data_IF_360431787551
#
_entry.id   IF_360431787551
#
_cell.length_a   1.000
_cell.length_b   1.000
_cell.length_c   1.000
_cell.angle_alpha   90.00
_cell.angle_beta   90.00
_cell.angle_gamma   90.00
#
_symmetry.space_group_name_H-M   'P 1'
#
loop_
_entity.id
_entity.type
_entity.pdbx_description
1 polymer ?
#
# COMPACT_ATOMS: atom_id res chain seq x y z
N UNK A 1 -24.57 42.38 37.68
CA UNK A 1 -22.83 41.81 37.16
C UNK A 1 -22.61 40.15 36.89
N UNK A 2 -23.85 39.64 37.87
CA UNK A 2 -23.85 38.08 37.15
C UNK A 2 -24.43 38.12 36.25
N UNK A 3 -24.85 37.97 35.49
CA UNK A 3 -26.25 37.88 34.30
C UNK A 3 -25.26 37.78 33.53
N UNK A 4 -24.00 38.34 32.94
CA UNK A 4 -23.33 38.27 31.98
C UNK A 4 -22.13 37.29 31.91
N UNK A 5 -21.90 36.87 33.42
CA UNK A 5 -20.84 35.77 33.37
C UNK A 5 -21.73 34.35 33.43
N UNK A 6 -23.23 34.51 33.47
CA UNK A 6 -24.27 33.15 32.93
C UNK A 6 -24.20 32.97 31.73
N UNK A 7 -24.08 33.93 30.85
CA UNK A 7 -24.15 33.96 29.31
C UNK A 7 -23.15 33.53 28.89
N UNK A 8 -21.89 34.33 29.56
CA UNK A 8 -20.26 33.67 29.30
C UNK A 8 -20.26 32.23 29.28
N UNK A 9 -20.18 31.39 30.38
CA UNK A 9 -20.17 29.99 30.93
C UNK A 9 -20.96 29.24 29.63
N UNK A 10 -22.30 29.29 29.85
CA UNK A 10 -22.87 28.65 29.10
C UNK A 10 -22.44 28.76 27.37
N UNK A 11 -22.03 29.61 27.01
CA UNK A 11 -21.35 30.05 25.87
C UNK A 11 -20.07 29.02 25.48
N UNK A 12 -19.22 28.97 26.74
CA UNK A 12 -18.01 28.41 26.59
C UNK A 12 -18.26 26.72 26.43
N UNK A 13 -19.15 26.60 27.56
CA UNK A 13 -19.67 25.35 27.56
C UNK A 13 -20.22 24.59 26.61
N UNK A 14 -21.19 25.28 25.19
CA UNK A 14 -21.52 24.78 24.66
C UNK A 14 -20.56 25.00 23.49
N UNK A 15 -19.91 26.02 23.36
CA UNK A 15 -18.71 25.54 22.13
C UNK A 15 -17.60 24.64 22.79
N UNK A 16 -17.08 24.32 24.05
CA UNK A 16 -16.27 23.07 24.30
C UNK A 16 -17.29 21.71 24.02
N UNK A 17 -18.47 21.17 24.23
CA UNK A 17 -19.26 20.25 24.06
C UNK A 17 -19.45 20.14 22.64
N UNK A 18 -19.61 21.18 22.14
CA UNK A 18 -19.53 20.61 19.95
C UNK A 18 -17.89 20.40 19.84
N UNK A 19 -16.61 20.87 20.30
CA UNK A 19 -15.45 20.13 19.99
C UNK A 19 -15.24 19.35 20.54
N UNK A 20 -15.40 18.81 21.50
CA UNK A 20 -15.28 17.39 22.01
C UNK A 20 -16.69 16.36 21.60
N UNK A 21 -17.38 16.50 20.81
CA UNK A 21 -18.07 16.10 19.78
C UNK A 21 -17.45 15.43 19.00
N UNK A 22 -17.13 16.94 17.89
CA UNK A 22 -16.44 16.61 17.18
C UNK A 22 -14.86 15.62 16.78
N UNK A 23 -14.46 15.86 18.03
CA UNK A 23 -13.00 14.96 18.25
C UNK A 23 -13.47 13.46 18.80
N UNK A 24 -14.35 13.28 19.28
CA UNK A 24 -14.67 11.83 20.06
C UNK A 24 -15.53 11.27 18.57
N UNK A 25 -16.35 11.97 17.59
CA UNK A 25 -16.90 11.41 15.92
C UNK A 25 -15.23 11.11 15.46
N UNK A 26 -14.10 11.76 15.23
CA UNK A 26 -13.01 11.88 14.48
C UNK A 26 -12.27 10.14 15.05
N UNK A 27 -12.11 10.21 16.22
CA UNK A 27 -11.43 9.13 17.03
C UNK A 27 -12.04 7.96 17.00
N UNK A 28 -13.48 7.82 16.96
CA UNK A 28 -14.44 6.93 16.40
C UNK A 28 -13.94 6.12 15.18
N UNK A 29 -13.91 6.81 14.35
CA UNK A 29 -13.40 6.44 13.04
C UNK A 29 -11.87 5.61 12.49
N UNK A 30 -11.35 6.71 13.63
CA UNK A 30 -9.72 6.04 13.68
C UNK A 30 -9.46 4.79 14.56
N UNK A 31 -10.70 4.46 15.62
CA UNK A 31 -10.72 2.81 16.29
C UNK A 31 -11.52 2.23 15.19
N UNK A 32 -12.42 2.25 14.86
CA UNK A 32 -13.03 1.24 14.04
C UNK A 32 -12.21 0.81 12.74
N UNK A 33 -11.16 1.69 11.75
CA UNK A 33 -10.33 1.07 11.34
C UNK A 33 -9.05 0.09 11.87
N UNK A 34 -8.88 0.57 13.19
CA UNK A 34 -7.70 -0.42 13.80
C UNK A 34 -8.38 -1.73 14.06
N UNK A 35 -9.91 -1.88 15.03
CA UNK A 35 -10.35 -2.83 15.42
C UNK A 35 -11.09 -4.15 13.75
N UNK A 36 -10.98 -3.95 12.83
CA UNK A 36 -11.30 -4.23 11.68
C UNK A 36 -9.80 -5.06 10.57
N UNK A 37 -8.84 -3.96 11.20
CA UNK A 37 -7.29 -4.68 10.77
C UNK A 37 -7.43 -5.51 11.55
N UNK A 38 -7.38 -5.77 13.14
CA UNK A 38 -6.48 -6.50 14.07
C UNK A 38 -7.51 -7.69 14.07
N UNK A 39 -8.85 -7.63 13.67
CA UNK A 39 -9.49 -9.17 13.16
C UNK A 39 -9.25 -9.62 12.18
N UNK A 40 -8.91 -9.30 10.91
CA UNK A 40 -7.91 -9.50 9.76
C UNK A 40 -7.17 -10.11 9.89
N UNK A 41 -6.23 -9.54 10.81
CA UNK A 41 -4.81 -10.03 10.62
C UNK A 41 -4.92 -11.34 11.40
N UNK A 42 -5.76 -11.61 12.63
CA UNK A 42 -6.42 -12.71 13.20
C UNK A 42 -6.61 -13.97 12.50
N UNK A 43 -7.73 -13.70 11.85
CA UNK A 43 -8.37 -14.34 10.59
C UNK A 43 -7.25 -15.18 9.94
N UNK A 44 -6.12 -14.44 9.25
CA UNK A 44 -4.80 -14.65 8.44
C UNK A 44 -4.25 -15.51 9.05
N UNK A 45 -3.85 -15.24 10.59
CA UNK A 45 -2.99 -16.06 11.19
C UNK A 45 -3.41 -17.67 11.14
N UNK A 46 -4.68 -17.11 11.70
CA UNK A 46 -5.35 -18.98 11.65
C UNK A 46 -5.59 -19.95 10.36
N UNK A 47 -5.74 -18.77 9.47
CA UNK A 47 -5.09 -19.43 7.75
C UNK A 47 -4.13 -20.01 7.90
N UNK A 48 -2.86 -19.63 8.41
CA UNK A 48 -1.50 -19.96 7.96
C UNK A 48 -1.50 -20.86 8.80
N UNK A 49 -1.40 -21.31 10.22
CA UNK A 49 -1.44 -22.53 10.55
C UNK A 49 -2.17 -23.68 10.37
N UNK A 50 -3.53 -23.57 9.55
CA UNK A 50 -3.95 -24.63 8.85
C UNK A 50 -3.34 -25.10 7.79
N UNK A 51 -2.69 -24.47 7.30
CA UNK A 51 -1.60 -24.36 6.07
C UNK A 51 -0.11 -25.12 6.19
N UNK A 52 0.13 -24.70 7.46
CA UNK A 52 1.27 -25.30 7.93
C UNK A 52 1.52 -27.32 8.37
N UNK A 53 -0.23 -27.17 8.93
CA UNK A 53 -0.74 -28.76 9.33
C UNK A 53 -0.39 -29.84 8.08
N UNK A 54 -0.82 -29.16 6.65
CA UNK A 54 -0.83 -29.78 5.13
C UNK A 54 0.64 -30.14 4.51
N UNK A 55 1.42 -29.25 5.03
CA UNK A 55 2.84 -29.03 4.26
C UNK A 55 3.89 -30.18 4.44
N UNK A 56 3.47 -30.73 5.46
CA UNK A 56 4.40 -32.36 6.16
C UNK A 56 4.56 -33.29 5.51
N UNK A 57 3.71 -33.55 4.24
CA UNK A 57 3.19 -35.02 3.70
C UNK A 57 4.40 -35.08 2.25
N UNK A 58 4.86 -34.22 2.18
CA UNK A 58 5.40 -34.43 0.58
C UNK A 58 7.08 -34.37 0.49
N UNK A 59 7.86 -35.54 1.17
CA UNK A 59 9.25 -35.33 0.40
C UNK A 59 9.35 -36.14 -0.93
N UNK A 60 10.26 -35.30 -2.08
CA UNK A 60 11.11 -35.84 -2.61
C UNK A 60 11.52 -34.87 -3.70
N UNK A 61 12.98 -35.29 -4.15
CA UNK A 61 14.05 -33.90 -4.63
C UNK A 61 13.62 -33.70 -6.42
N UNK A 62 13.92 -32.51 -7.11
CA UNK A 62 14.30 -33.39 -8.62
C UNK A 62 14.36 -31.27 -9.35
N UNK A 63 15.50 -31.84 -9.36
CA UNK A 63 16.02 -30.77 -10.88
C UNK A 63 15.92 -28.77 -10.32
N UNK A 64 16.29 -27.90 -10.71
CA UNK A 64 16.57 -26.59 -10.56
C UNK A 64 15.79 -25.93 -12.09
N UNK A 65 14.03 -25.92 -11.38
CA UNK A 65 12.87 -25.48 -12.15
C UNK A 65 13.16 -24.08 -11.92
N UNK A 66 12.62 -23.42 -12.38
CA UNK A 66 12.40 -21.88 -11.98
C UNK A 66 12.09 -21.34 -11.05
N UNK A 67 12.62 -20.69 -10.42
CA UNK A 67 12.43 -20.14 -8.71
C UNK A 67 11.75 -19.51 -8.41
N UNK A 68 10.62 -20.08 -8.59
CA UNK A 68 8.97 -19.31 -8.04
C UNK A 68 9.27 -19.35 -6.26
N UNK A 69 9.25 -18.64 -5.74
CA UNK A 69 9.22 -17.87 -4.38
C UNK A 69 7.73 -18.60 -4.41
N UNK A 70 8.26 -19.53 -3.27
CA UNK A 70 7.41 -20.49 -2.86
C UNK A 70 5.77 -19.92 -2.08
N UNK A 71 5.10 -18.82 -2.75
CA UNK A 71 4.11 -18.22 -1.92
C UNK A 71 2.89 -17.32 -3.23
N UNK A 72 3.28 -17.59 -4.30
CA UNK A 72 2.71 -16.94 -5.43
C UNK A 72 1.77 -17.80 -6.11
N UNK A 73 0.56 -17.92 -5.92
CA UNK A 73 -0.64 -18.82 -6.76
C UNK A 73 -0.35 -18.67 -8.21
N UNK A 74 -0.31 -19.77 -9.01
CA UNK A 74 -0.49 -20.34 -10.33
C UNK A 74 -1.22 -19.24 -11.22
N UNK A 75 -2.40 -18.96 -10.59
CA UNK A 75 -3.39 -18.04 -11.53
C UNK A 75 -2.67 -16.13 -12.07
N UNK A 76 -1.62 -15.85 -10.34
CA UNK A 76 -1.22 -15.08 -10.54
C UNK A 76 -0.04 -14.83 -11.63
N UNK A 77 0.67 -16.34 -11.67
CA UNK A 77 2.07 -16.49 -12.19
C UNK A 77 1.32 -16.26 -14.13
N UNK A 78 0.20 -17.27 -14.23
CA UNK A 78 -0.35 -17.36 -15.59
C UNK A 78 -0.44 -15.50 -16.14
N UNK A 79 -1.56 -15.21 -14.94
CA UNK A 79 -1.96 -13.61 -15.91
C UNK A 79 -0.71 -12.58 -15.58
N UNK A 80 0.56 -12.56 -14.69
CA UNK A 80 1.94 -12.12 -15.17
C UNK A 80 2.62 -12.48 -16.29
N UNK A 81 1.99 -13.67 -16.83
CA UNK A 81 3.22 -13.91 -18.45
C UNK A 81 2.05 -13.58 -19.17
N UNK A 82 0.61 -13.98 -19.09
CA UNK A 82 -0.34 -13.15 -20.40
C UNK A 82 0.10 -11.42 -20.21
N UNK A 83 0.12 -10.17 -19.34
CA UNK A 83 0.75 -9.54 -19.17
C UNK A 83 1.36 -8.89 -19.86
N UNK A 84 2.83 -9.88 -19.49
CA UNK A 84 4.27 -9.58 -20.17
C UNK A 84 4.38 -9.78 -22.16
N UNK A 85 3.43 -11.05 -22.04
CA UNK A 85 3.35 -11.37 -23.90
C UNK A 85 2.28 -9.92 -24.35
N UNK A 86 1.84 -9.19 -23.93
CA UNK A 86 0.97 -8.32 -24.58
C UNK A 86 1.55 -6.96 -24.55
N UNK A 87 2.59 -6.60 -23.11
CA UNK A 87 3.29 -5.43 -23.49
C UNK A 87 4.78 -5.60 -23.93
N UNK A 88 5.45 -6.90 -24.05
CA UNK A 88 6.70 -6.88 -25.05
C UNK A 88 6.38 -7.10 -26.07
N UNK A 89 7.00 -6.52 -27.23
CA UNK A 89 6.92 -6.93 -28.75
C UNK A 89 8.37 -7.39 -28.77
N UNK A 90 9.48 -8.25 -28.01
CA UNK A 90 10.57 -8.81 -28.35
C UNK A 90 10.67 -9.71 -27.52
N UNK A 91 11.41 -10.95 -27.91
CA UNK A 91 11.82 -12.13 -27.65
C UNK A 91 12.49 -11.50 -26.00
N UNK A 92 11.72 -12.21 -25.25
CA UNK A 92 11.98 -11.99 -23.29
C UNK A 92 11.32 -13.50 -22.41
N UNK A 93 12.76 -13.60 -21.56
CA UNK A 93 12.60 -14.69 -20.78
C UNK A 93 12.19 -14.13 -19.05
N UNK A 94 11.11 -14.79 -19.13
CA UNK A 94 10.94 -14.24 -17.36
C UNK A 94 11.97 -15.63 -16.25
N UNK A 95 13.16 -14.53 -15.22
CA UNK A 95 13.57 -15.26 -15.13
C UNK A 95 13.25 -15.42 -13.63
N UNK A 96 12.44 -14.69 -12.70
CA UNK A 96 12.10 -14.59 -11.52
C UNK A 96 10.94 -13.70 -11.15
N UNK A 97 9.91 -14.37 -10.54
CA UNK A 97 8.44 -13.35 -10.02
C UNK A 97 9.11 -13.51 -8.58
N UNK A 98 8.91 -12.68 -8.01
CA UNK A 98 8.85 -12.03 -6.43
C UNK A 98 7.99 -11.20 -6.04
N UNK A 99 6.80 -11.85 -5.24
CA UNK A 99 6.40 -11.26 -4.04
C UNK A 99 6.79 -10.24 -3.06
N UNK A 100 6.50 -9.21 -3.17
CA UNK A 100 6.83 -8.98 -1.53
C UNK A 100 6.25 -9.60 -0.47
N UNK A 101 7.35 -9.34 0.67
CA UNK A 101 7.55 -10.79 1.97
C UNK A 101 6.03 -9.74 2.91
N UNK A 102 6.22 -8.58 2.87
CA UNK A 102 5.01 -7.60 3.29
C UNK A 102 3.93 -7.02 2.56
N UNK A 103 3.30 -7.48 2.82
CA UNK A 103 2.15 -6.15 1.78
C UNK A 103 2.45 -4.79 2.17
N UNK A 104 2.69 -4.27 1.32
CA UNK A 104 3.24 -3.18 0.72
C UNK A 104 1.68 -2.12 0.63
N UNK A 105 1.80 -1.43 1.51
CA UNK A 105 0.32 0.23 1.06
C UNK A 105 0.95 0.38 -0.24
N UNK A 106 -0.02 0.75 -0.75
CA UNK A 106 0.18 1.78 -2.24
C UNK A 106 1.08 3.01 -1.75
N UNK A 107 0.73 3.57 -1.24
CA UNK A 107 1.41 4.52 -0.18
C UNK A 107 2.92 4.12 -0.20
N UNK A 108 3.84 3.23 0.13
CA UNK A 108 5.09 3.15 0.75
C UNK A 108 5.36 2.43 -0.62
N UNK A 109 4.58 2.02 -1.75
CA UNK A 109 5.10 1.54 -3.25
C UNK A 109 5.35 3.13 -4.05
N UNK A 110 4.49 3.64 -3.58
CA UNK A 110 4.44 5.34 -4.61
C UNK A 110 5.87 6.00 -3.75
N UNK A 111 5.56 6.15 -2.87
CA UNK A 111 7.10 6.60 -1.82
C UNK A 111 8.24 6.58 -2.67
N UNK A 112 8.54 4.97 -3.00
CA UNK A 112 9.59 4.57 -3.00
C UNK A 112 9.74 4.96 -4.84
N UNK A 113 8.63 4.60 -5.93
CA UNK A 113 8.54 5.46 -6.97
C UNK A 113 9.10 6.33 -7.19
N UNK A 114 8.72 7.27 -6.55
CA UNK A 114 8.84 8.92 -6.21
C UNK A 114 10.37 8.98 -6.23
N UNK A 115 10.73 8.11 -5.15
CA UNK A 115 12.26 8.14 -4.79
C UNK A 115 13.39 7.84 -6.06
N UNK A 116 12.98 7.09 -6.29
CA UNK A 116 13.53 6.40 -8.02
C UNK A 116 13.21 7.38 -9.00
N UNK A 117 12.19 8.28 -9.07
CA UNK A 117 11.82 8.61 -10.69
C UNK A 117 11.80 10.22 -9.88
N UNK A 118 12.18 10.63 -8.98
CA UNK A 118 12.46 12.34 -8.41
C UNK A 118 13.26 12.89 -10.08
N UNK A 119 14.53 12.22 -10.47
CA UNK A 119 15.25 12.97 -11.70
C UNK A 119 14.25 12.62 -13.02
N UNK A 120 13.66 12.20 -12.82
CA UNK A 120 12.49 12.08 -14.33
C UNK A 120 10.97 12.97 -14.32
N UNK A 121 11.03 13.37 -15.38
CA UNK A 121 9.39 13.87 -15.26
C UNK A 121 9.10 12.96 -16.93
N UNK A 122 7.57 12.84 -16.01
CA UNK A 122 6.81 12.09 -17.19
C UNK A 122 6.13 13.09 -17.88
N UNK A 123 6.57 12.88 -19.34
CA UNK A 123 6.08 14.24 -20.65
C UNK A 123 4.71 13.62 -20.41
N UNK A 124 3.97 14.46 -21.68
CA UNK A 124 2.80 14.70 -22.24
C UNK A 124 2.43 13.58 -22.77
N UNK A 125 3.02 12.36 -23.09
CA UNK A 125 3.10 11.07 -23.43
C UNK A 125 4.04 9.47 -23.17
N UNK A 126 4.03 9.79 -21.87
CA UNK A 126 4.36 8.44 -21.10
C UNK A 126 5.72 8.65 -21.54
N UNK A 127 6.71 9.82 -22.02
CA UNK A 127 8.27 9.93 -22.51
C UNK A 127 8.87 10.33 -20.94
N UNK A 128 9.69 9.74 -20.25
CA UNK A 128 10.60 10.21 -19.24
C UNK A 128 11.36 10.87 -19.67
N UNK A 129 11.74 12.54 -19.73
CA UNK A 129 12.48 13.17 -19.46
C UNK A 129 13.29 13.60 -18.19
N UNK A 130 14.33 13.84 -18.60
CA UNK A 130 15.37 14.24 -17.13
C UNK A 130 15.07 15.33 -17.42
N UNK A 131 15.09 15.99 -15.70
CA UNK A 131 14.63 16.30 -15.11
C UNK A 131 15.75 18.02 -15.98
N UNK A 132 15.48 18.77 -16.57
CA UNK A 132 15.73 20.16 -17.08
C UNK A 132 16.47 20.65 -15.69
N UNK A 133 17.76 21.11 -15.77
CA UNK A 133 18.75 21.46 -14.88
C UNK A 133 17.67 23.03 -14.85
N UNK A 134 17.83 23.17 -13.47
CA UNK A 134 16.92 24.52 -12.96
C UNK A 134 17.41 25.65 -13.69
N UNK A 135 18.75 26.16 -13.94
CA UNK A 135 19.46 26.76 -14.83
C UNK A 135 19.44 27.29 -16.00
N UNK A 136 18.50 26.34 -16.62
CA UNK A 136 18.17 26.44 -18.49
C UNK A 136 17.01 27.30 -18.28
N UNK A 137 15.88 27.11 -16.84
CA UNK A 137 14.81 27.61 -16.96
C UNK A 137 14.14 28.85 -16.67
N UNK A 138 15.72 29.47 -16.48
CA UNK A 138 15.77 31.23 -16.22
C UNK A 138 16.01 32.15 -17.59
N UNK A 139 16.25 31.24 -18.95
CA UNK A 139 16.82 32.22 -19.76
C UNK A 139 15.60 32.09 -21.08
N UNK A 140 14.45 31.81 -20.73
CA UNK A 140 13.35 31.43 -21.69
C UNK A 140 12.25 32.61 -21.07
#
# INVERSE_FOLDING_TARGET
MLAGLEILTIGIIVVLAVLCMLWASCSIVGYGFRTIEVRQQAAEARKRDAAAAAASVATAPASPGPSVSSGIPAHHLAAIAAATAATMDRPYRIVQVRAPVVPTNEWSNQARLQTFNSHRRQGDWGRALPALNAAQSQAR
#
